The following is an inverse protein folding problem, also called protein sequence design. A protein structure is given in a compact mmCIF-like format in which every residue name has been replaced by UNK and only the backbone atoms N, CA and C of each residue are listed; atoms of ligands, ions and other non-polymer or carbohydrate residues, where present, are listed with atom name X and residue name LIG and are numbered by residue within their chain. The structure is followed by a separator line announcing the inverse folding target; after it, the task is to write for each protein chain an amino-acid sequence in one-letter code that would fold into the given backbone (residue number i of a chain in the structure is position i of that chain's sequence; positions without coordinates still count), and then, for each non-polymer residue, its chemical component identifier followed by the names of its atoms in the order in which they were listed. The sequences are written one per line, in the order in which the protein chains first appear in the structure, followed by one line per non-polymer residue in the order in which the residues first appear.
data_IF_419480970733
#
_entry.id   IF_419480970733
#
_cell.length_a   1.000
_cell.length_b   1.000
_cell.length_c   1.000
_cell.angle_alpha   90.00
_cell.angle_beta   90.00
_cell.angle_gamma   90.00
#
_symmetry.space_group_name_H-M   'P 1'
#
loop_
_entity.id
_entity.type
_entity.pdbx_description
1 polymer ?
#
# COMPACT_ATOMS: atom_id res chain seq x y z
N UNK A 1 3.20 45.99 1.07
CA UNK A 1 3.47 45.74 -0.02
C UNK A 1 2.40 45.03 -0.91
N UNK A 2 2.54 43.60 -0.23
CA UNK A 2 1.71 41.98 -0.52
C UNK A 2 0.36 42.59 -0.56
N UNK A 3 -0.19 42.72 0.68
CA UNK A 3 -1.60 43.27 1.18
C UNK A 3 -2.36 44.07 0.43
N UNK A 4 -1.40 45.04 -0.35
CA UNK A 4 -2.37 45.61 -1.26
C UNK A 4 -3.15 44.92 -2.20
N UNK A 5 -1.86 43.81 -3.25
CA UNK A 5 -1.54 43.28 -4.48
C UNK A 5 -3.18 42.10 -4.36
N UNK A 6 -3.32 41.04 -2.95
CA UNK A 6 -4.19 40.75 -2.77
C UNK A 6 -5.86 40.90 -2.60
N UNK A 7 -5.49 42.25 -2.19
CA UNK A 7 -7.02 43.29 -2.29
C UNK A 7 -7.86 43.47 -3.83
N UNK A 8 -6.94 43.91 -4.74
CA UNK A 8 -6.94 44.10 -6.17
C UNK A 8 -7.54 42.67 -6.65
N UNK A 9 -6.95 41.37 -6.81
CA UNK A 9 -7.03 40.36 -7.23
C UNK A 9 -8.29 39.77 -6.84
N UNK A 10 -8.79 39.85 -5.58
CA UNK A 10 -9.99 39.77 -4.88
C UNK A 10 -10.79 40.54 -5.60
N UNK A 11 -11.12 41.66 -5.48
CA UNK A 11 -11.54 42.35 -6.67
C UNK A 11 -12.03 42.39 -7.83
N UNK A 12 -11.30 41.58 -8.47
CA UNK A 12 -11.35 41.09 -9.82
C UNK A 12 -11.99 39.68 -9.75
N UNK A 13 -12.30 39.34 -9.19
CA UNK A 13 -12.44 37.88 -8.87
C UNK A 13 -11.83 37.03 -9.04
N UNK A 14 -10.37 37.00 -8.67
CA UNK A 14 -9.61 36.38 -9.14
C UNK A 14 -8.94 35.90 -7.49
N UNK A 15 -8.98 34.44 -7.41
CA UNK A 15 -8.92 33.37 -5.97
C UNK A 15 -7.59 32.84 -5.98
N UNK A 16 -5.65 33.48 -6.03
CA UNK A 16 -4.77 32.74 -6.44
C UNK A 16 -5.05 31.54 -5.38
N UNK A 17 -5.27 31.32 -4.13
CA UNK A 17 -5.35 29.77 -3.69
C UNK A 17 -5.94 28.68 -4.38
N UNK A 18 -6.94 29.47 -5.19
CA UNK A 18 -7.93 28.32 -6.23
C UNK A 18 -6.88 27.97 -7.68
N UNK A 19 -6.56 29.19 -7.99
CA UNK A 19 -5.68 28.80 -9.00
C UNK A 19 -4.53 28.19 -8.95
N UNK A 20 -3.76 28.11 -7.57
CA UNK A 20 -2.70 27.64 -7.30
C UNK A 20 -3.16 25.82 -6.81
N UNK A 21 -4.47 25.74 -6.29
CA UNK A 21 -4.95 24.62 -6.44
C UNK A 21 -5.24 23.62 -7.39
N UNK A 22 -5.11 24.52 -8.55
CA UNK A 22 -5.90 23.83 -9.76
C UNK A 22 -4.63 23.55 -10.36
N UNK A 23 -3.54 24.54 -10.72
CA UNK A 23 -2.50 24.16 -10.69
C UNK A 23 -1.69 22.66 -10.68
N UNK A 24 -1.86 22.47 -9.35
CA UNK A 24 -1.10 21.57 -8.45
C UNK A 24 -2.00 20.19 -8.76
N UNK A 25 -3.36 20.38 -8.76
CA UNK A 25 -4.11 19.13 -9.39
C UNK A 25 -3.90 18.85 -11.23
N UNK A 26 -3.72 19.63 -11.55
CA UNK A 26 -3.25 19.55 -12.83
C UNK A 26 -2.05 19.03 -13.20
N UNK A 27 -1.29 18.93 -12.24
CA UNK A 27 0.32 18.37 -12.54
C UNK A 27 0.02 17.11 -11.92
N UNK A 28 -0.43 17.45 -10.69
CA UNK A 28 -0.87 15.49 -10.28
C UNK A 28 -1.62 14.60 -11.30
N UNK A 29 -2.02 15.25 -12.08
CA UNK A 29 -3.10 13.95 -12.92
C UNK A 29 -2.21 14.27 -14.02
N UNK A 30 -1.36 14.56 -14.47
CA UNK A 30 -0.64 14.48 -15.58
C UNK A 30 0.73 13.54 -15.35
N UNK A 31 1.26 13.58 -13.73
CA UNK A 31 2.01 12.70 -13.34
C UNK A 31 1.84 11.47 -13.37
N UNK A 32 0.35 11.50 -13.14
CA UNK A 32 -0.49 10.22 -13.06
C UNK A 32 -0.36 9.65 -14.47
N UNK A 33 -0.92 10.39 -15.30
CA UNK A 33 -0.98 9.72 -16.33
C UNK A 33 -0.30 9.21 -17.11
N UNK A 34 1.62 9.75 -17.07
CA UNK A 34 2.78 9.41 -17.37
C UNK A 34 2.79 8.06 -16.60
N UNK A 35 2.64 7.78 -15.38
CA UNK A 35 2.76 6.44 -14.62
C UNK A 35 2.00 5.29 -14.94
N UNK A 36 0.54 5.65 -15.34
CA UNK A 36 -0.16 4.49 -16.27
C UNK A 36 0.11 4.45 -17.08
N UNK A 37 0.51 4.76 -18.41
CA UNK A 37 0.98 4.86 -19.57
C UNK A 37 2.01 3.76 -19.32
N UNK A 38 3.57 4.39 -18.62
CA UNK A 38 4.64 3.26 -18.30
C UNK A 38 3.83 1.91 -17.76
N UNK A 39 3.36 2.05 -17.02
CA UNK A 39 2.94 0.68 -16.07
C UNK A 39 2.18 -0.02 -17.72
N UNK A 40 1.53 0.24 -18.27
CA UNK A 40 0.48 -0.07 -19.59
C UNK A 40 1.65 -0.58 -20.16
N UNK A 41 2.51 0.15 -20.65
CA UNK A 41 3.64 -0.11 -21.69
C UNK A 41 4.53 -1.78 -20.98
N UNK A 42 4.43 -1.34 -19.81
CA UNK A 42 5.24 -2.49 -19.12
C UNK A 42 5.03 -3.62 -18.90
N UNK A 43 3.33 -3.44 -18.36
CA UNK A 43 2.42 -5.19 -18.25
C UNK A 43 2.30 -5.77 -19.59
N UNK A 44 2.08 -4.80 -20.34
CA UNK A 44 2.32 -5.40 -22.29
C UNK A 44 3.68 -6.56 -22.30
N UNK A 45 4.71 -5.53 -21.98
CA UNK A 45 6.34 -5.86 -22.44
C UNK A 45 6.62 -7.20 -21.71
N UNK A 46 5.72 -7.19 -20.15
CA UNK A 46 5.73 -8.72 -19.26
C UNK A 46 4.92 -9.57 -19.82
N UNK A 47 3.93 -9.37 -20.74
CA UNK A 47 3.30 -10.53 -21.17
C UNK A 47 2.56 -10.74 -20.26
N UNK A 48 1.49 -10.44 -19.80
CA UNK A 48 0.72 -10.41 -18.57
C UNK A 48 -0.24 -11.22 -19.15
N UNK A 49 -0.85 -12.86 -18.32
CA UNK A 49 -1.34 -13.49 -18.93
C UNK A 49 -3.27 -13.16 -19.06
N UNK A 50 -3.47 -12.78 -17.93
CA UNK A 50 -5.00 -12.09 -17.61
C UNK A 50 -5.35 -10.50 -17.92
N UNK A 51 -6.29 -9.99 -18.22
CA UNK A 51 -6.47 -8.59 -18.24
C UNK A 51 -6.75 -8.30 -16.58
N UNK A 52 -7.19 -8.86 -15.80
CA UNK A 52 -7.22 -8.53 -14.40
C UNK A 52 -5.80 -8.44 -13.43
N UNK A 53 -4.98 -9.34 -14.14
CA UNK A 53 -3.31 -9.11 -13.81
C UNK A 53 -2.80 -7.68 -14.50
N UNK A 54 -3.18 -7.30 -15.34
CA UNK A 54 -2.87 -6.37 -16.05
C UNK A 54 -3.60 -5.23 -15.53
N UNK A 55 -5.12 -5.14 -15.48
CA UNK A 55 -5.50 -4.08 -14.66
C UNK A 55 -4.63 -3.81 -13.25
N UNK A 56 -4.77 -4.54 -12.23
CA UNK A 56 -3.77 -4.71 -11.24
C UNK A 56 -2.32 -4.01 -11.35
N UNK A 57 -2.05 -4.37 -12.18
CA UNK A 57 -0.35 -3.96 -12.14
C UNK A 57 -0.41 -2.40 -12.51
N UNK A 58 -1.82 -2.06 -13.55
CA UNK A 58 -1.38 -0.24 -13.77
C UNK A 58 -2.58 0.26 -12.56
N UNK A 59 -3.38 -0.32 -11.99
CA UNK A 59 -3.46 0.43 -10.58
C UNK A 59 -2.85 0.72 -9.63
N UNK A 60 -1.64 -0.53 -9.45
CA UNK A 60 -0.48 -0.08 -8.37
C UNK A 60 0.81 0.83 -9.45
N UNK A 61 0.71 1.85 -10.09
CA UNK A 61 1.64 2.18 -10.81
C UNK A 61 1.77 3.38 -9.85
N UNK A 62 1.40 4.05 -9.05
CA UNK A 62 1.46 5.02 -8.18
C UNK A 62 2.37 4.60 -7.11
N UNK A 63 2.30 3.41 -6.64
CA UNK A 63 3.00 2.84 -5.22
C UNK A 63 4.43 2.90 -5.54
N UNK A 64 5.27 4.02 -4.43
CA UNK A 64 6.41 3.70 -4.39
C UNK A 64 7.20 2.56 -3.45
N UNK A 65 8.09 2.33 -3.82
CA UNK A 65 9.15 1.18 -2.88
C UNK A 65 9.19 1.30 -1.66
N UNK A 66 8.79 0.67 -0.85
CA UNK A 66 8.96 0.63 0.40
C UNK A 66 10.11 1.13 1.24
N UNK A 67 10.41 2.67 1.92
CA UNK A 67 11.69 2.85 2.32
C UNK A 67 12.09 2.03 3.67
N UNK A 68 13.47 1.59 3.76
CA UNK A 68 14.02 1.17 4.93
C UNK A 68 13.61 1.63 6.24
N UNK A 69 13.32 2.32 6.49
CA UNK A 69 12.97 2.94 7.75
C UNK A 69 11.69 2.44 7.77
N UNK A 70 10.46 2.48 6.73
CA UNK A 70 9.41 2.27 6.85
C UNK A 70 9.43 0.94 7.20
N UNK A 71 10.35 -0.07 6.72
CA UNK A 71 10.51 -1.71 6.06
C UNK A 71 11.35 -1.84 8.03
N UNK A 72 11.70 -1.36 8.43
CA UNK A 72 12.46 -1.36 10.29
C UNK A 72 11.40 -1.18 11.06
N UNK A 73 10.00 -0.54 10.72
CA UNK A 73 8.97 0.12 11.21
C UNK A 73 7.59 -0.99 11.26
N UNK A 74 7.79 -2.08 10.39
CA UNK A 74 7.04 -2.79 10.10
C UNK A 74 7.45 -4.33 10.24
N UNK A 75 8.70 -4.55 10.90
CA UNK A 75 9.59 -6.07 10.87
C UNK A 75 9.53 -6.48 12.37
N UNK A 76 8.82 -5.37 13.29
CA UNK A 76 8.56 -5.28 14.37
C UNK A 76 6.91 -5.26 14.82
N UNK A 77 6.36 -5.31 13.66
CA UNK A 77 4.48 -5.40 13.70
C UNK A 77 3.99 -7.05 13.79
N UNK A 78 3.48 -7.61 14.48
CA UNK A 78 3.05 -9.09 14.38
C UNK A 78 2.29 -8.87 13.39
N UNK A 79 2.98 -9.35 12.22
CA UNK A 79 1.99 -9.54 11.05
C UNK A 79 1.19 -10.39 11.30
N UNK A 80 -0.16 -10.40 10.96
CA UNK A 80 -1.61 -10.69 11.51
C UNK A 80 -1.53 -11.86 10.01
N UNK A 81 -0.97 -11.71 9.10
CA UNK A 81 -1.50 -12.81 8.09
C UNK A 81 -0.87 -13.92 8.68
N UNK A 82 -0.26 -14.28 9.66
CA UNK A 82 0.04 -15.95 9.80
C UNK A 82 -1.05 -15.93 11.79
N UNK A 83 -1.65 -15.79 11.44
CA UNK A 83 -2.64 -16.31 12.71
C UNK A 83 -2.40 -17.25 13.67
N UNK A 84 -2.31 -18.36 12.90
CA UNK A 84 -1.64 -20.19 13.19
C UNK A 84 -0.35 -19.61 14.14
N UNK A 85 0.49 -19.35 13.57
CA UNK A 85 1.51 -18.79 13.97
C UNK A 85 1.94 -18.50 15.24
N UNK A 86 1.11 -17.58 15.49
CA UNK A 86 0.74 -16.29 16.73
C UNK A 86 -0.12 -17.14 17.64
N UNK A 87 -0.87 -17.89 17.44
CA UNK A 87 -1.93 -18.89 18.66
C UNK A 87 -0.72 -19.67 18.92
N UNK A 88 0.18 -20.53 18.43
CA UNK A 88 1.44 -21.41 18.60
C UNK A 88 2.39 -20.72 19.75
N UNK A 89 2.45 -19.52 19.57
CA UNK A 89 3.79 -19.05 20.29
C UNK A 89 3.32 -18.89 21.68
N UNK A 90 1.97 -18.22 21.75
CA UNK A 90 1.36 -18.73 23.33
C UNK A 90 0.97 -19.33 24.19
N UNK A 91 1.01 -20.69 23.62
CA UNK A 91 0.78 -21.90 24.15
C UNK A 91 1.73 -22.70 24.63
N UNK A 92 3.40 -22.38 24.65
CA UNK A 92 4.42 -23.03 24.96
C UNK A 92 4.77 -22.94 26.80
N UNK A 93 3.42 -22.69 27.53
CA UNK A 93 3.53 -22.55 29.10
C UNK A 93 2.31 -23.18 29.48
N UNK A 94 1.98 -24.37 29.16
CA UNK A 94 1.45 -25.73 30.11
C UNK A 94 1.52 -26.99 29.18
N UNK A 95 2.92 -27.34 30.24
CA UNK A 95 3.48 -28.80 30.40
C UNK A 95 2.65 -29.42 31.76
N UNK A 96 1.62 -29.70 32.26
CA UNK A 96 1.30 -30.16 32.91
C UNK A 96 1.19 -31.86 32.92
N UNK A 97 1.60 -32.51 33.80
CA UNK A 97 2.03 -33.94 33.81
C UNK A 97 0.91 -35.05 33.73
N UNK A 98 0.86 -35.58 32.76
CA UNK A 98 -0.14 -37.34 32.84
C UNK A 98 -1.76 -37.25 32.72
N UNK A 99 -2.11 -37.84 31.57
CA UNK A 99 -2.75 -38.90 31.54
C UNK A 99 -2.39 -39.50 30.42
N UNK A 100 -2.35 -41.06 29.99
CA UNK A 100 -2.36 -41.91 29.37
C UNK A 100 -3.67 -42.39 28.43
N UNK A 101 -4.21 -42.33 27.99
CA UNK A 101 -5.19 -42.94 27.70
C UNK A 101 -4.91 -43.48 26.43
N UNK A 102 -4.70 -45.04 25.87
CA UNK A 102 -3.81 -46.02 25.11
C UNK A 102 -4.37 -45.23 23.34
N UNK A 103 -4.03 -45.61 22.41
CA UNK A 103 -4.26 -45.97 21.22
C UNK A 103 -3.18 -47.13 20.76
N UNK A 104 -3.64 -48.58 20.89
CA UNK A 104 -3.22 -48.96 20.03
C UNK A 104 -2.28 -49.17 18.53
N UNK A 105 -0.71 -50.18 18.85
CA UNK A 105 -0.16 -50.03 17.63
C UNK A 105 -0.81 -51.34 16.95
N UNK A 106 -1.08 -50.94 15.45
CA UNK A 106 -1.37 -52.25 15.17
C UNK A 106 -0.94 -51.99 13.58
N UNK A 107 0.21 -53.53 13.41
CA UNK A 107 0.75 -53.40 12.39
C UNK A 107 0.41 -53.65 10.89
N UNK A 108 0.58 -53.70 9.85
CA UNK A 108 1.31 -54.18 8.74
C UNK A 108 2.17 -53.48 7.73
#
# INVERSE_FOLDING_TARGET
MVEQNDNYLKQLGINMNNLEKEMDSAIAKESRYWLENDAKIRAVQQGVPTYDDFRELVAGCHLKPLDRLELTNTVGQKSSWNYSAILSSNNSLFMEPGMNSAIVSTHL
#
